data_IF_305728296167
#
_entry.id   IF_305728296167
#
_cell.length_a   1.000
_cell.length_b   1.000
_cell.length_c   1.000
_cell.angle_alpha   90.00
_cell.angle_beta   90.00
_cell.angle_gamma   90.00
#
_symmetry.space_group_name_H-M   'P 1'
#
loop_
_entity.id
_entity.type
_entity.pdbx_description
1 polymer ?
#
# COMPACT_ATOMS: atom_id res chain seq x y z
N UNK A 1 7.69 -29.45 1.62
CA UNK A 1 8.29 -28.24 0.07
C UNK A 1 6.96 -27.33 0.52
N UNK A 2 5.89 -27.32 0.75
CA UNK A 2 4.48 -26.31 0.49
C UNK A 2 5.26 -25.52 1.99
N UNK A 3 5.48 -25.94 3.15
CA UNK A 3 5.82 -25.24 4.06
C UNK A 3 7.25 -23.93 3.87
N UNK A 4 7.97 -24.76 3.45
CA UNK A 4 9.22 -23.63 2.96
C UNK A 4 8.98 -22.26 2.05
N UNK A 5 7.92 -22.99 1.21
CA UNK A 5 6.86 -21.64 0.38
C UNK A 5 6.16 -20.74 0.58
N UNK A 6 5.34 -21.10 1.86
CA UNK A 6 4.39 -20.44 2.71
C UNK A 6 5.54 -19.37 4.01
N UNK A 7 6.58 -20.10 3.93
CA UNK A 7 7.44 -19.28 5.24
C UNK A 7 8.15 -18.09 4.19
N UNK A 8 8.54 -18.30 3.05
CA UNK A 8 9.03 -17.42 2.29
C UNK A 8 8.31 -16.49 2.31
N UNK A 9 6.99 -16.78 1.17
CA UNK A 9 5.88 -15.69 1.34
C UNK A 9 5.48 -14.38 2.50
N UNK A 10 5.57 -15.41 3.65
CA UNK A 10 4.80 -14.75 4.64
C UNK A 10 6.11 -14.05 5.41
N UNK A 11 7.05 -13.98 5.17
CA UNK A 11 8.75 -13.21 5.40
C UNK A 11 8.33 -11.98 4.41
N UNK A 12 8.16 -12.08 3.19
CA UNK A 12 8.00 -11.17 1.74
C UNK A 12 7.21 -10.38 2.23
N UNK A 13 5.76 -11.02 2.73
CA UNK A 13 4.24 -10.17 3.07
C UNK A 13 5.02 -8.99 4.09
N UNK A 14 5.81 -9.34 5.09
CA UNK A 14 6.14 -8.44 6.53
C UNK A 14 6.93 -7.67 5.72
N UNK A 15 7.97 -7.80 4.88
CA UNK A 15 8.80 -7.16 4.20
C UNK A 15 7.93 -5.41 3.59
N UNK A 16 6.93 -6.19 2.73
CA UNK A 16 6.46 -5.02 1.61
C UNK A 16 5.85 -4.27 2.25
N UNK A 17 5.29 -4.69 3.57
CA UNK A 17 4.57 -3.88 4.22
C UNK A 17 5.19 -2.75 5.27
N UNK A 18 6.60 -3.42 5.60
CA UNK A 18 7.28 -2.23 6.06
C UNK A 18 7.62 -1.42 5.23
N UNK A 19 7.92 -1.38 4.10
CA UNK A 19 8.71 -0.82 3.15
C UNK A 19 7.25 0.47 2.87
N UNK A 20 6.15 -0.24 2.55
CA UNK A 20 5.39 1.09 2.68
C UNK A 20 5.31 1.54 3.66
N UNK A 21 5.25 1.57 4.63
CA UNK A 21 4.40 2.05 6.16
C UNK A 21 5.78 3.40 5.69
N UNK A 22 7.12 2.97 5.83
CA UNK A 22 8.33 3.54 6.14
C UNK A 22 8.39 4.58 5.17
N UNK A 23 7.79 4.86 3.36
CA UNK A 23 8.27 5.24 2.64
C UNK A 23 6.72 6.20 3.54
N UNK A 24 5.54 5.97 3.17
CA UNK A 24 4.71 7.17 3.76
C UNK A 24 5.18 7.95 4.90
N UNK A 25 5.81 7.43 5.78
CA UNK A 25 6.24 7.79 6.75
C UNK A 25 6.93 8.74 6.58
N UNK A 26 7.68 8.50 5.67
CA UNK A 26 9.19 9.66 5.02
C UNK A 26 8.68 10.35 4.25
N UNK A 27 7.82 10.15 3.72
CA UNK A 27 6.86 11.31 2.40
C UNK A 27 6.16 12.42 3.50
N UNK A 28 5.42 11.83 4.85
CA UNK A 28 4.78 12.46 5.68
C UNK A 28 5.70 13.54 6.42
N UNK A 29 6.94 13.57 6.74
CA UNK A 29 8.04 14.26 7.44
C UNK A 29 8.58 15.22 6.40
N UNK A 30 8.98 14.49 5.15
CA UNK A 30 9.79 15.48 4.40
C UNK A 30 8.93 16.49 3.57
N UNK A 31 7.19 16.16 3.26
CA UNK A 31 6.37 16.94 2.87
C UNK A 31 6.08 18.30 3.94
N UNK A 32 6.21 17.56 5.25
CA UNK A 32 5.84 18.72 6.46
C UNK A 32 6.71 19.61 7.15
N UNK A 33 8.29 18.86 6.57
CA UNK A 33 9.11 19.90 6.69
C UNK A 33 9.28 20.68 5.05
N UNK A 34 8.81 21.04 4.35
CA UNK A 34 8.65 20.95 3.22
C UNK A 34 8.00 22.63 3.24
N UNK A 35 7.03 22.36 4.45
CA UNK A 35 5.56 23.66 4.31
C UNK A 35 6.25 24.41 5.68
N UNK A 36 6.93 23.43 6.30
CA UNK A 36 7.30 24.81 7.09
C UNK A 36 8.70 25.39 6.98
N UNK A 37 9.32 24.65 5.69
CA UNK A 37 10.50 25.44 5.01
C UNK A 37 10.17 26.92 4.69
N UNK A 38 9.03 26.54 3.93
CA UNK A 38 8.57 27.27 2.73
C UNK A 38 7.58 28.79 3.60
N UNK A 39 6.55 28.22 4.46
CA UNK A 39 6.57 29.61 5.43
C UNK A 39 6.79 30.25 6.58
N UNK A 40 7.87 29.52 7.30
CA UNK A 40 8.99 30.06 8.23
C UNK A 40 10.19 30.76 6.97
N UNK A 41 11.09 30.23 6.19
CA UNK A 41 12.34 30.68 5.63
C UNK A 41 12.02 31.09 4.49
N UNK A 42 10.78 31.34 3.74
CA UNK A 42 10.46 30.94 2.46
C UNK A 42 11.64 30.68 1.25
N UNK A 43 12.46 29.44 1.74
CA UNK A 43 13.17 28.77 1.22
C UNK A 43 12.28 27.20 1.02
N UNK A 44 12.88 26.62 -0.02
CA UNK A 44 12.24 25.08 -0.67
C UNK A 44 13.15 24.21 -0.98
N UNK A 45 13.66 23.09 -0.52
CA UNK A 45 14.22 21.94 -1.30
C UNK A 45 13.65 21.52 -2.51
N UNK A 46 14.13 21.96 -3.80
CA UNK A 46 14.06 22.21 -4.82
C UNK A 46 14.21 20.65 -5.68
N UNK A 47 14.45 19.59 -4.95
CA UNK A 47 14.51 18.50 -5.17
C UNK A 47 13.70 17.24 -4.54
N UNK A 48 13.11 18.04 -3.25
CA UNK A 48 11.73 17.29 -2.28
C UNK A 48 10.85 16.77 -2.78
N UNK A 49 9.89 17.82 -3.99
CA UNK A 49 8.83 17.18 -4.53
C UNK A 49 9.58 16.50 -5.82
N UNK A 50 10.49 16.08 -6.28
CA UNK A 50 10.97 15.08 -7.35
C UNK A 50 11.01 13.98 -6.73
N UNK A 51 11.67 13.73 -5.08
CA UNK A 51 11.84 12.62 -4.10
C UNK A 51 10.42 12.02 -3.59
N UNK A 52 9.79 13.32 -3.35
CA UNK A 52 7.79 12.70 -3.45
C UNK A 52 7.57 12.12 -4.37
N UNK A 53 7.43 12.65 -5.28
CA UNK A 53 6.73 11.99 -6.51
C UNK A 53 7.61 10.22 -6.95
N UNK A 54 8.34 10.25 -6.65
CA UNK A 54 8.99 8.75 -7.24
C UNK A 54 9.28 7.93 -5.76
N UNK A 55 8.91 8.30 -4.56
CA UNK A 55 8.09 7.83 -3.55
C UNK A 55 6.65 6.94 -3.50
N UNK A 56 5.79 8.09 -3.79
CA UNK A 56 4.46 7.80 -4.42
C UNK A 56 4.56 6.60 -5.55
N UNK A 57 5.17 7.24 -6.76
CA UNK A 57 4.80 5.45 -7.24
C UNK A 57 5.36 4.36 -6.81
N UNK A 58 6.53 4.11 -6.17
CA UNK A 58 7.06 3.14 -5.69
C UNK A 58 6.19 2.95 -4.45
N UNK A 59 5.20 3.51 -3.28
CA UNK A 59 4.35 2.69 -2.35
C UNK A 59 3.34 2.15 -4.11
N UNK A 60 2.72 2.87 -4.60
CA UNK A 60 1.67 2.42 -5.50
C UNK A 60 2.25 1.60 -6.27
N UNK A 61 3.00 0.94 -6.55
CA UNK A 61 3.72 -0.18 -7.62
C UNK A 61 3.30 -1.40 -6.27
N UNK A 62 4.08 -0.93 -4.81
CA UNK A 62 4.22 -2.14 -4.28
C UNK A 62 3.31 -2.70 -3.21
N UNK A 63 2.25 -1.26 -3.47
CA UNK A 63 0.52 -1.35 -2.97
C UNK A 63 -0.21 -1.99 -3.67
N UNK A 64 -0.30 -1.74 -5.17
CA UNK A 64 -0.69 -2.75 -6.13
C UNK A 64 -0.51 -3.96 -6.26
N UNK A 65 1.16 -4.55 -6.11
CA UNK A 65 1.56 -5.81 -6.21
C UNK A 65 0.59 -6.56 -4.67
N UNK A 66 0.15 -5.39 -3.74
CA UNK A 66 0.23 -6.40 -2.03
C UNK A 66 -1.38 -6.67 -2.65
N UNK A 67 -2.23 -5.79 -3.29
CA UNK A 67 -3.57 -5.90 -3.34
C UNK A 67 -4.20 -6.83 -4.46
N UNK A 68 -2.85 -7.22 -5.42
CA UNK A 68 -3.17 -7.97 -6.44
C UNK A 68 -3.30 -9.59 -5.40
N UNK A 69 -1.68 -9.93 -4.97
CA UNK A 69 -1.61 -10.95 -4.36
C UNK A 69 -2.40 -11.49 -3.32
N UNK A 70 -3.33 -10.32 -2.48
CA UNK A 70 -4.39 -10.69 -1.75
C UNK A 70 -5.75 -11.55 -2.39
N UNK A 71 -5.17 -11.36 -3.19
CA UNK A 71 -6.64 -11.70 -3.96
C UNK A 71 -7.93 -11.05 -3.85
N UNK A 72 -7.77 -9.87 -3.71
CA UNK A 72 -8.79 -8.81 -3.77
C UNK A 72 -9.19 -8.54 -5.12
N UNK A 73 -9.04 -9.22 -5.83
CA UNK A 73 -10.66 -9.60 -6.87
C UNK A 73 -11.45 -8.75 -6.42
N UNK A 74 -12.14 -7.73 -6.11
CA UNK A 74 -12.94 -7.14 -5.54
C UNK A 74 -14.02 -8.46 -5.33
N UNK A 75 -13.99 -9.39 -4.78
CA UNK A 75 -14.74 -10.46 -4.35
C UNK A 75 -16.15 -9.60 -4.07
N UNK A 76 -16.79 -9.37 -5.28
CA UNK A 76 -18.57 -9.21 -5.20
C UNK A 76 -19.41 -9.88 -4.83
N UNK A 77 -18.58 -9.86 -3.28
CA UNK A 77 -19.92 -10.75 -2.80
C UNK A 77 -21.33 -10.15 -2.60
N UNK A 78 -21.64 -9.48 -3.77
CA UNK A 78 -23.05 -8.94 -4.73
C UNK A 78 -23.52 -10.67 -4.79
N UNK A 79 -22.90 -11.26 -5.25
CA UNK A 79 -23.19 -13.38 -5.61
C UNK A 79 -23.63 -13.83 -4.62
N UNK A 80 -22.77 -14.15 -3.55
CA UNK A 80 -23.55 -14.43 -2.12
C UNK A 80 -24.74 -13.77 -1.74
N UNK A 81 -24.47 -12.66 -1.15
CA UNK A 81 -25.68 -11.73 -0.78
C UNK A 81 -26.80 -11.67 -1.92
N UNK A 82 -26.82 -11.98 -2.66
CA UNK A 82 -28.13 -11.54 -4.29
C UNK A 82 -28.70 -13.26 -3.94
N UNK A 83 -28.53 -14.11 -3.51
CA UNK A 83 -29.02 -15.52 -3.31
C UNK A 83 -29.88 -15.14 -2.37
N UNK A 84 -31.80 -15.34 -2.48
CA UNK A 84 -32.17 -15.71 -1.90
C UNK A 84 -31.73 -16.71 -0.71
N UNK A 85 -32.36 -16.67 0.77
CA UNK A 85 -32.01 -17.82 1.46
C UNK A 85 -33.22 -19.09 1.48
N UNK A 86 -33.44 -19.36 -0.24
CA UNK A 86 -34.30 -20.27 -0.61
C UNK A 86 -34.56 -20.46 -1.44
N UNK A 87 -32.77 -21.44 -1.33
CA UNK A 87 -32.38 -22.63 -2.41
C UNK A 87 -31.15 -23.55 -1.03
N UNK A 88 -31.82 -23.97 0.28
CA UNK A 88 -30.77 -25.05 0.79
C UNK A 88 -32.03 -26.27 -0.06
N UNK A 89 -31.85 -26.91 -0.71
CA UNK A 89 -31.97 -28.66 -0.65
C UNK A 89 -30.28 -29.29 -0.30
N UNK A 90 -30.70 -29.75 1.03
CA UNK A 90 -30.25 -30.33 1.97
C UNK A 90 -28.37 -31.06 1.56
#
# INVERSE_FOLDING_TARGET
MRKVVDWINNFFEGIESFFIVLFIIVMLFLSFSQVILRLVFHIGFVWADDLLRHLVLWVGFIGASIATKKNKHINIDIFSRTLPLRAKPF
#
